data_IF_492783117149
#
_entry.id   IF_492783117149
#
_cell.length_a   1.000
_cell.length_b   1.000
_cell.length_c   1.000
_cell.angle_alpha   90.00
_cell.angle_beta   90.00
_cell.angle_gamma   90.00
#
_symmetry.space_group_name_H-M   'P 1'
#
loop_
_entity.id
_entity.type
_entity.pdbx_description
1 polymer ?
#
# COMPACT_ATOMS: atom_id res chain seq x y z
N UNK A 1 -20.39 10.90 -12.94
CA UNK A 1 -20.44 9.90 -12.41
C UNK A 1 -19.15 9.10 -11.42
N UNK A 2 -19.77 8.96 -10.16
CA UNK A 2 -18.89 8.18 -9.32
C UNK A 2 -18.43 7.26 -10.13
N UNK A 3 -17.16 7.45 -9.69
CA UNK A 3 -16.48 5.65 -9.75
C UNK A 3 -16.90 4.44 -8.75
N UNK A 4 -17.00 3.42 -9.35
CA UNK A 4 -17.69 2.58 -8.51
C UNK A 4 -16.62 1.91 -7.52
N UNK A 5 -16.08 2.20 -6.49
CA UNK A 5 -14.97 1.30 -5.39
C UNK A 5 -15.32 0.33 -5.62
N UNK A 6 -14.13 -0.20 -5.38
CA UNK A 6 -13.92 -1.79 -5.69
C UNK A 6 -15.25 -2.48 -4.53
N UNK A 7 -15.66 -3.66 -4.58
CA UNK A 7 -16.72 -3.63 -3.62
C UNK A 7 -15.84 -4.54 -2.56
N UNK A 8 -14.92 -5.38 -2.59
CA UNK A 8 -13.85 -5.55 -1.27
C UNK A 8 -13.63 -4.38 -0.53
N UNK A 9 -13.19 -3.73 -0.98
CA UNK A 9 -12.30 -2.50 -0.06
C UNK A 9 -13.60 -1.94 0.19
N UNK A 10 -14.79 -1.34 -0.44
CA UNK A 10 -15.65 -0.92 0.36
C UNK A 10 -16.40 -1.70 1.57
N UNK A 11 -16.66 -3.05 1.24
CA UNK A 11 -17.24 -3.53 2.42
C UNK A 11 -15.98 -3.53 3.54
N UNK A 12 -14.68 -3.78 3.44
CA UNK A 12 -13.95 -3.55 4.61
C UNK A 12 -13.59 -2.51 5.43
N UNK A 13 -13.65 -1.27 4.12
CA UNK A 13 -13.55 0.06 5.08
C UNK A 13 -15.15 0.29 5.90
N UNK A 14 -16.26 0.03 5.45
CA UNK A 14 -17.45 0.54 6.12
C UNK A 14 -17.84 -0.54 7.30
N UNK A 15 -17.11 -1.92 7.56
CA UNK A 15 -17.53 -2.48 8.70
C UNK A 15 -16.45 -2.05 10.01
N UNK A 16 -15.82 -0.93 9.67
CA UNK A 16 -14.96 -0.48 10.52
C UNK A 16 -15.25 0.87 11.64
N UNK A 17 -14.92 1.36 12.15
CA UNK A 17 -15.53 2.61 13.17
C UNK A 17 -14.02 3.38 13.68
N UNK A 18 -12.96 2.54 13.04
CA UNK A 18 -11.84 3.36 13.28
C UNK A 18 -10.94 3.71 11.85
N UNK A 19 -9.91 3.96 11.72
CA UNK A 19 -8.98 4.23 10.27
C UNK A 19 -8.46 2.35 10.27
N UNK A 20 -8.33 2.18 9.12
CA UNK A 20 -7.70 0.80 9.77
C UNK A 20 -6.21 0.55 9.47
N UNK A 21 -6.07 -0.41 10.23
CA UNK A 21 -4.02 -0.23 10.64
C UNK A 21 -3.81 -1.45 9.69
N UNK A 22 -2.94 -1.52 8.87
CA UNK A 22 -2.07 -2.29 8.03
C UNK A 22 -0.82 -2.43 8.30
N UNK A 23 -0.10 -3.33 7.82
CA UNK A 23 1.03 -3.71 8.54
C UNK A 23 1.93 -3.63 7.24
N UNK A 24 3.10 -3.91 7.06
CA UNK A 24 3.80 -3.61 6.04
C UNK A 24 5.07 -4.62 6.05
N UNK A 25 4.65 -6.31 5.06
CA UNK A 25 5.88 -7.16 5.09
C UNK A 25 6.54 -6.56 3.97
N UNK A 26 8.27 -6.59 4.52
CA UNK A 26 9.14 -5.55 3.66
C UNK A 26 10.02 -6.99 3.38
N UNK A 27 10.17 -7.26 1.67
CA UNK A 27 10.56 -8.48 1.49
C UNK A 27 12.12 -8.22 1.51
N UNK A 28 12.85 -9.14 2.01
CA UNK A 28 14.21 -8.94 1.71
C UNK A 28 14.73 -9.30 0.05
N UNK A 29 16.15 -8.73 -0.80
CA UNK A 29 16.19 -8.72 -2.14
C UNK A 29 16.05 -10.20 -2.21
N UNK A 30 15.05 -10.09 -3.50
CA UNK A 30 14.34 -11.24 -4.42
C UNK A 30 15.50 -11.79 -5.39
N UNK A 31 15.83 -13.21 -5.48
CA UNK A 31 16.30 -13.61 -6.57
C UNK A 31 16.15 -12.84 -7.73
N UNK A 32 17.42 -12.89 -8.18
CA UNK A 32 17.87 -11.88 -9.70
C UNK A 32 17.93 -10.65 -9.40
N UNK A 33 18.05 -10.05 -7.98
CA UNK A 33 18.34 -8.39 -7.70
C UNK A 33 19.81 -8.51 -7.56
N UNK A 34 20.34 -7.02 -7.62
CA UNK A 34 21.64 -7.19 -7.05
C UNK A 34 22.39 -7.63 -6.02
N UNK A 35 21.08 -7.21 -4.54
CA UNK A 35 21.23 -7.25 -3.52
C UNK A 35 20.71 -8.39 -2.68
N UNK A 36 20.53 -9.44 -3.73
CA UNK A 36 19.87 -10.83 -2.69
C UNK A 36 21.38 -11.91 -2.65
N UNK A 37 21.21 -11.96 -1.58
CA UNK A 37 21.97 -13.10 -0.57
C UNK A 37 21.51 -13.76 0.36
N UNK A 38 20.46 -13.70 0.83
CA UNK A 38 19.11 -14.33 1.88
C UNK A 38 19.30 -15.86 0.92
N UNK A 39 19.15 -16.84 1.61
CA UNK A 39 18.70 -18.27 1.33
C UNK A 39 16.88 -17.99 1.07
N UNK A 40 16.53 -18.56 0.03
CA UNK A 40 15.22 -18.28 -0.40
C UNK A 40 13.99 -18.57 0.92
N UNK A 41 14.38 -19.69 1.57
CA UNK A 41 13.69 -20.48 2.90
C UNK A 41 13.91 -19.65 3.84
N UNK A 42 14.45 -18.45 3.97
CA UNK A 42 14.53 -17.59 4.85
C UNK A 42 14.04 -16.00 4.59
N UNK A 43 13.53 -16.34 3.14
CA UNK A 43 13.11 -15.17 2.83
C UNK A 43 11.11 -15.46 3.31
N UNK A 44 11.16 -16.90 2.98
CA UNK A 44 10.01 -17.30 3.20
C UNK A 44 9.43 -17.44 5.02
N UNK A 45 10.25 -17.62 5.51
CA UNK A 45 10.03 -17.68 7.04
C UNK A 45 9.83 -16.23 7.75
N UNK A 46 10.70 -15.39 7.04
CA UNK A 46 9.98 -13.99 7.01
C UNK A 46 9.14 -13.54 7.01
N UNK A 47 8.22 -14.12 5.91
CA UNK A 47 6.90 -13.63 5.71
C UNK A 47 5.71 -14.50 6.61
N UNK A 48 6.76 -15.36 6.99
CA UNK A 48 5.58 -16.52 7.43
C UNK A 48 5.25 -15.64 9.09
N UNK A 49 6.45 -15.06 9.50
CA UNK A 49 7.05 -15.21 11.18
C UNK A 49 6.02 -13.44 11.44
N UNK A 50 6.45 -12.55 10.25
CA UNK A 50 5.91 -11.01 10.49
C UNK A 50 4.24 -11.24 10.28
N UNK A 51 3.70 -12.29 9.27
CA UNK A 51 2.00 -12.64 9.22
C UNK A 51 1.89 -13.23 10.69
N UNK A 52 2.68 -13.68 11.10
CA UNK A 52 1.67 -14.22 12.49
C UNK A 52 2.29 -13.04 13.53
N UNK A 53 2.72 -12.38 13.79
CA UNK A 53 2.39 -11.05 14.65
C UNK A 53 1.29 -10.19 14.22
N UNK A 54 1.55 -10.22 12.60
CA UNK A 54 0.15 -9.18 12.67
C UNK A 54 -1.26 -9.88 12.90
N UNK A 55 -1.15 -10.95 12.71
CA UNK A 55 -2.53 -12.07 13.29
C UNK A 55 -2.45 -12.18 14.19
N UNK A 56 -1.24 -12.26 15.62
CA UNK A 56 -1.48 -11.92 16.89
C UNK A 56 -2.21 -10.52 17.40
N UNK A 57 -1.78 -10.03 16.48
CA UNK A 57 -1.69 -8.37 16.98
C UNK A 57 -3.37 -7.84 16.10
N UNK A 58 -3.99 -8.66 15.57
CA UNK A 58 -5.21 -7.94 15.23
C UNK A 58 -5.31 -6.91 14.35
N UNK A 59 -4.04 -6.85 13.43
CA UNK A 59 -4.31 -5.73 12.35
C UNK A 59 -5.36 -5.76 11.72
N UNK A 60 -5.90 -4.78 10.33
CA UNK A 60 -6.88 -4.76 9.55
C UNK A 60 -6.62 -5.46 8.46
N UNK A 61 -5.27 -5.08 8.20
CA UNK A 61 -4.48 -5.57 6.41
C UNK A 61 -3.22 -5.40 6.62
N UNK A 62 -2.82 -6.25 5.84
CA UNK A 62 -1.18 -6.69 5.56
C UNK A 62 -1.13 -6.14 3.73
N UNK A 63 0.41 -5.41 3.63
CA UNK A 63 0.71 -5.35 2.50
C UNK A 63 2.44 -5.97 2.51
N UNK A 64 2.53 -6.52 1.37
CA UNK A 64 3.59 -7.46 0.87
C UNK A 64 4.37 -6.64 -0.23
N UNK A 65 5.49 -5.99 0.13
CA UNK A 65 6.22 -5.07 -1.07
C UNK A 65 7.62 -5.79 -1.07
N UNK A 66 8.57 -5.49 -2.10
CA UNK A 66 9.83 -5.99 -2.58
C UNK A 66 10.67 -4.80 -2.26
N UNK A 67 11.18 -4.09 -0.76
CA UNK A 67 11.24 -2.95 -0.87
C UNK A 67 13.06 -3.19 -0.89
N UNK A 68 13.26 -4.24 -0.60
CA UNK A 68 15.29 -4.68 -1.06
C UNK A 68 15.48 -5.31 -2.09
N UNK A 69 14.76 -5.08 -3.36
CA UNK A 69 15.14 -4.95 -4.75
C UNK A 69 16.05 -4.10 -4.78
N UNK A 70 16.68 -3.60 -4.36
CA UNK A 70 17.56 -2.08 -5.38
C UNK A 70 18.89 -2.87 -5.94
N UNK A 71 19.02 -1.85 -6.78
CA UNK A 71 18.28 -0.87 -7.49
C UNK A 71 17.46 -1.52 -8.03
N UNK A 72 15.90 -0.82 -8.08
CA UNK A 72 14.82 -0.97 -8.81
C UNK A 72 14.74 -0.97 -10.15
N UNK A 73 14.13 -1.52 -10.76
CA UNK A 73 13.30 -1.76 -12.36
C UNK A 73 12.66 -0.82 -12.60
N UNK A 74 12.74 -0.02 -13.22
CA UNK A 74 11.86 1.02 -13.90
C UNK A 74 9.97 -0.05 -14.80
N UNK A 75 8.64 0.37 -13.93
CA UNK A 75 8.15 -0.03 -14.50
C UNK A 75 8.20 -1.60 -14.84
N UNK A 76 6.78 -2.14 -15.36
CA UNK A 76 6.51 -3.27 -15.57
C UNK A 76 7.48 -4.47 -16.90
N UNK A 77 7.90 -3.48 -17.81
CA UNK A 77 9.25 -3.67 -19.70
C UNK A 77 9.90 -4.36 -18.76
N UNK A 78 10.47 -4.54 -17.37
CA UNK A 78 11.89 -5.04 -17.05
C UNK A 78 11.84 -5.61 -16.49
N UNK A 79 10.68 -5.64 -15.79
CA UNK A 79 10.59 -6.91 -14.09
C UNK A 79 10.64 -8.54 -14.69
N UNK A 80 11.79 -9.39 -14.76
CA UNK A 80 11.47 -10.28 -14.69
C UNK A 80 10.06 -11.66 -14.32
N UNK A 81 10.34 -12.86 -14.95
CA UNK A 81 9.17 -13.65 -14.39
C UNK A 81 9.27 -14.06 -12.64
N UNK A 82 11.03 -13.76 -12.35
CA UNK A 82 11.20 -14.39 -11.21
C UNK A 82 10.92 -13.58 -9.33
N UNK A 83 10.86 -12.30 -10.15
CA UNK A 83 9.94 -11.46 -9.16
C UNK A 83 8.39 -11.14 -8.70
N UNK A 84 7.78 -11.48 -9.77
CA UNK A 84 6.18 -12.37 -10.19
C UNK A 84 6.19 -13.49 -9.02
N UNK A 85 6.91 -14.55 -9.89
CA UNK A 85 6.84 -15.97 -9.06
C UNK A 85 7.34 -15.68 -7.56
N UNK A 86 7.97 -14.86 -6.72
CA UNK A 86 8.83 -14.80 -5.89
C UNK A 86 7.54 -13.80 -5.01
N UNK A 87 7.08 -13.18 -5.52
CA UNK A 87 5.76 -12.35 -5.04
C UNK A 87 5.05 -13.17 -4.64
N UNK A 88 4.36 -13.66 -5.68
CA UNK A 88 3.18 -14.82 -5.60
C UNK A 88 3.61 -15.77 -4.72
N UNK A 89 4.46 -16.07 -4.20
CA UNK A 89 5.20 -17.66 -3.52
C UNK A 89 5.04 -16.39 -2.17
N UNK A 90 5.34 -15.64 -1.75
CA UNK A 90 5.05 -14.78 -0.41
C UNK A 90 3.54 -14.80 0.02
N UNK A 91 2.85 -14.40 -0.96
CA UNK A 91 1.39 -13.69 -0.77
C UNK A 91 1.00 -15.30 -0.38
N UNK A 92 0.86 -16.07 -0.87
CA UNK A 92 0.30 -17.50 -0.40
C UNK A 92 1.20 -18.38 0.72
N UNK A 93 2.41 -17.40 1.12
CA UNK A 93 3.02 -18.01 2.33
C UNK A 93 2.10 -17.10 3.47
N UNK A 94 1.76 -16.17 3.31
CA UNK A 94 0.92 -15.23 4.45
C UNK A 94 -0.44 -15.43 4.21
N UNK A 95 -1.32 -16.17 3.19
CA UNK A 95 -2.71 -16.71 3.14
C UNK A 95 -2.70 -17.92 4.18
N UNK A 96 -1.50 -19.04 4.32
CA UNK A 96 -1.30 -19.96 4.41
C UNK A 96 -1.21 -20.02 6.51
N UNK A 97 -0.61 -18.57 6.70
CA UNK A 97 -0.33 -18.34 7.92
C UNK A 97 -1.92 -18.18 8.67
N UNK A 98 -2.52 -17.00 7.23
CA UNK A 98 -3.49 -16.38 7.83
C UNK A 98 -4.94 -17.78 8.03
N UNK A 99 -4.98 -18.44 7.60
CA UNK A 99 -5.62 -19.78 7.19
C UNK A 99 -7.17 -19.31 6.99
N UNK A 100 -8.31 -19.70 7.62
CA UNK A 100 -9.51 -18.87 7.67
C UNK A 100 -9.76 -17.34 8.17
N UNK A 101 -8.72 -17.25 9.05
CA UNK A 101 -8.98 -15.98 9.40
C UNK A 101 -8.28 -14.83 8.29
N UNK A 102 -8.38 -15.35 6.99
CA UNK A 102 -8.04 -14.08 5.92
C UNK A 102 -8.84 -13.41 5.21
N UNK A 103 -9.76 -13.65 5.28
CA UNK A 103 -11.49 -12.25 5.39
C UNK A 103 -11.53 -11.84 5.62
N UNK A 104 -11.02 -11.81 7.20
CA UNK A 104 -10.61 -10.40 7.83
C UNK A 104 -9.75 -9.40 7.62
N UNK A 105 -8.72 -9.76 6.42
CA UNK A 105 -7.90 -8.56 6.53
C UNK A 105 -7.96 -8.35 5.09
N UNK A 106 -7.71 -7.07 4.59
CA UNK A 106 -7.07 -6.62 3.61
C UNK A 106 -5.93 -6.53 3.50
N UNK A 107 -5.85 -7.46 2.16
CA UNK A 107 -4.50 -7.58 1.93
C UNK A 107 -4.14 -6.91 0.38
N UNK A 108 -3.38 -6.60 0.49
CA UNK A 108 -2.11 -5.82 -0.55
C UNK A 108 -1.14 -6.01 -0.96
N UNK A 109 -0.42 -5.64 -1.85
CA UNK A 109 0.64 -5.87 -3.04
C UNK A 109 1.08 -4.61 -3.37
N UNK A 110 2.39 -4.45 -2.98
CA UNK A 110 3.57 -3.81 -4.50
C UNK A 110 4.46 -4.22 -4.57
N UNK A 111 4.72 -3.36 -5.72
CA UNK A 111 6.01 -4.41 -6.55
C UNK A 111 6.74 -3.09 -7.33
N UNK A 112 7.60 -2.52 -6.98
CA UNK A 112 8.27 -1.69 -6.94
C UNK A 112 9.56 -1.72 -8.08
N UNK A 113 9.62 -0.86 -8.85
CA UNK A 113 9.46 0.72 -8.80
C UNK A 113 8.40 0.80 -9.96
N UNK A 114 7.15 1.18 -9.27
CA UNK A 114 5.95 1.02 -10.31
C UNK A 114 5.62 -0.20 -11.43
N UNK A 115 6.14 -0.99 -11.15
CA UNK A 115 5.58 -2.70 -11.70
C UNK A 115 4.18 -3.06 -11.69
N UNK A 116 3.09 -1.89 -11.93
CA UNK A 116 1.42 -2.06 -11.17
C UNK A 116 0.99 -3.15 -12.15
N UNK A 117 1.32 -3.57 -13.35
CA UNK A 117 0.74 -5.00 -13.85
C UNK A 117 1.04 -5.76 -13.47
N UNK A 118 1.92 -6.44 -12.79
CA UNK A 118 3.05 -7.43 -12.21
C UNK A 118 2.15 -7.46 -10.21
N UNK A 119 1.88 -6.51 -10.02
CA UNK A 119 1.17 -6.71 -8.97
C UNK A 119 -0.39 -6.90 -8.84
N UNK A 120 -1.01 -6.28 -10.09
CA UNK A 120 -1.88 -6.62 -10.23
C UNK A 120 -2.29 -8.30 -10.71
N UNK A 121 -1.74 -9.42 -11.40
CA UNK A 121 -1.04 -10.40 -11.43
C UNK A 121 -0.89 -10.95 -10.68
N UNK A 122 -0.05 -11.00 -9.58
CA UNK A 122 0.47 -11.72 -8.57
C UNK A 122 -1.06 -11.06 -7.06
N UNK A 123 -1.96 -10.29 -7.20
CA UNK A 123 -2.79 -9.89 -6.05
C UNK A 123 -3.95 -10.47 -6.71
N UNK A 124 -4.08 -11.11 -8.33
CA UNK A 124 -5.01 -11.53 -8.57
C UNK A 124 -4.93 -13.12 -8.60
N UNK A 125 -3.61 -13.65 -8.71
CA UNK A 125 -3.60 -15.06 -9.17
C UNK A 125 -3.10 -15.91 -7.44
N UNK A 126 -2.93 -14.56 -6.38
CA UNK A 126 -2.80 -15.43 -4.95
C UNK A 126 -4.32 -14.93 -4.54
N UNK A 127 -5.20 -14.45 -4.82
CA UNK A 127 -6.45 -14.00 -4.25
C UNK A 127 -6.23 -12.46 -3.01
N UNK A 128 -5.28 -11.88 -3.32
CA UNK A 128 -5.04 -10.73 -2.64
C UNK A 128 -6.21 -9.56 -2.92
N UNK A 129 -7.03 -8.49 -2.49
CA UNK A 129 -8.03 -7.61 -2.56
C UNK A 129 -7.18 -6.40 -3.13
N UNK A 130 -5.94 -5.75 -3.13
CA UNK A 130 -5.56 -4.65 -4.08
C UNK A 130 -4.20 -4.47 -4.28
N UNK A 131 -4.26 -3.18 -4.74
CA UNK A 131 -2.09 -3.06 -5.10
C UNK A 131 -2.49 -1.70 -5.10
N UNK A 132 -1.17 -1.66 -4.13
CA UNK A 132 -0.51 -0.05 -3.88
C UNK A 132 0.20 -0.02 -4.72
N UNK A 133 -0.45 1.53 -6.27
CA UNK A 133 0.51 1.50 -7.17
C UNK A 133 0.77 2.95 -7.41
N UNK A 134 2.34 2.92 -7.42
CA UNK A 134 2.75 4.25 -8.31
C UNK A 134 2.13 4.73 -9.72
N UNK A 135 2.70 5.95 -9.73
CA UNK A 135 2.79 6.76 -11.04
C UNK A 135 1.09 6.45 -11.91
N UNK A 136 -0.02 6.46 -11.20
CA UNK A 136 -0.94 5.95 -12.31
C UNK A 136 -1.46 7.04 -12.39
N UNK A 137 -1.54 8.21 -12.21
CA UNK A 137 -1.33 9.91 -12.97
C UNK A 137 -0.26 10.59 -12.83
N UNK A 138 -0.95 11.62 -13.81
CA UNK A 138 0.24 12.80 -13.97
C UNK A 138 2.22 11.53 -14.11
N UNK A 139 3.01 11.92 -14.84
CA UNK A 139 4.40 12.11 -14.75
C UNK A 139 5.16 12.90 -14.02
N UNK A 140 6.31 11.73 -13.27
CA UNK A 140 7.20 12.55 -12.52
C UNK A 140 8.28 12.25 -12.94
N UNK A 141 9.90 12.92 -12.59
CA UNK A 141 10.83 12.32 -12.12
C UNK A 141 11.25 11.79 -10.87
N UNK A 142 11.41 10.31 -11.11
CA UNK A 142 12.05 9.32 -9.91
C UNK A 142 13.95 8.87 -9.60
N UNK A 143 13.66 8.44 -8.76
CA UNK A 143 15.59 7.82 -8.66
C UNK A 143 15.89 6.39 -9.88
N UNK A 144 14.55 5.87 -10.71
CA UNK A 144 14.52 5.13 -11.67
C UNK A 144 14.56 5.90 -12.93
N UNK A 145 14.19 6.88 -13.02
CA UNK A 145 13.97 8.23 -14.46
C UNK A 145 13.04 8.47 -14.19
N UNK A 146 12.38 8.66 -15.53
CA UNK A 146 10.72 9.01 -16.01
C UNK A 146 10.06 8.79 -15.64
N UNK A 147 8.63 8.90 -15.23
CA UNK A 147 7.65 7.70 -14.67
C UNK A 147 6.39 8.37 -15.61
N UNK A 148 5.98 7.42 -15.96
CA UNK A 148 4.59 8.01 -16.81
C UNK A 148 3.24 7.32 -16.22
N UNK A 149 2.51 8.45 -16.81
CA UNK A 149 0.74 7.93 -15.99
C UNK A 149 0.34 6.88 -16.69
N UNK A 150 0.09 5.34 -15.51
CA UNK A 150 -0.31 4.40 -16.24
C UNK A 150 -1.50 4.25 -16.43
N UNK A 151 -2.23 5.03 -15.47
CA UNK A 151 -4.10 4.36 -15.54
C UNK A 151 -4.73 3.68 -16.44
N UNK A 152 -4.60 4.30 -17.81
CA UNK A 152 -5.28 3.81 -19.14
C UNK A 152 -4.68 2.53 -19.43
N UNK A 153 -3.68 2.20 -19.39
CA UNK A 153 -3.02 0.89 -19.78
C UNK A 153 -3.38 -0.29 -18.61
N UNK A 154 -3.25 0.10 -17.15
CA UNK A 154 -3.55 -0.38 -16.07
C UNK A 154 -4.72 -1.43 -16.21
N UNK A 155 -5.68 0.02 -16.01
CA UNK A 155 -7.46 -0.75 -16.02
C UNK A 155 -7.32 -1.57 -17.18
N UNK A 156 -7.01 -1.21 -18.13
CA UNK A 156 -7.08 -2.09 -19.54
C UNK A 156 -6.63 -3.54 -19.18
N UNK A 157 -5.35 -3.56 -18.79
CA UNK A 157 -4.63 -4.93 -18.16
C UNK A 157 -5.56 -5.83 -17.12
N UNK A 158 -6.07 -5.11 -16.27
CA UNK A 158 -7.33 -5.38 -15.18
C UNK A 158 -8.22 -5.98 -15.91
N UNK A 159 -9.08 -5.32 -16.42
CA UNK A 159 -10.47 -5.86 -16.96
C UNK A 159 -9.98 -6.98 -18.29
N UNK A 160 -8.89 -7.44 -18.44
CA UNK A 160 -7.95 -8.33 -19.74
C UNK A 160 -8.18 -9.60 -19.15
N UNK A 161 -7.04 -8.90 -17.87
CA UNK A 161 -6.98 -10.84 -17.23
C UNK A 161 -8.26 -11.38 -16.15
N UNK A 162 -9.52 -10.28 -15.95
CA UNK A 162 -10.21 -10.63 -15.47
C UNK A 162 -10.56 -10.42 -13.53
N UNK A 163 -9.85 -9.18 -13.50
CA UNK A 163 -9.26 -9.26 -11.98
C UNK A 163 -9.58 -8.06 -11.87
N UNK A 164 -10.81 -7.84 -11.89
CA UNK A 164 -11.81 -6.26 -11.82
C UNK A 164 -11.68 -6.42 -10.16
N UNK A 165 -12.42 -7.48 -9.26
CA UNK A 165 -12.00 -7.68 -8.24
C UNK A 165 -10.65 -7.23 -7.28
N UNK A 166 -9.74 -6.84 -7.84
CA UNK A 166 -8.17 -6.18 -6.87
C UNK A 166 -8.57 -4.91 -7.63
N UNK A 167 -8.52 -4.28 -5.71
CA UNK A 167 -8.44 -2.96 -5.73
C UNK A 167 -7.56 -2.05 -6.22
N UNK A 168 -7.74 -0.73 -6.49
CA UNK A 168 -6.39 -0.29 -7.00
C UNK A 168 -6.37 1.26 -5.97
N UNK A 169 -5.27 1.23 -4.75
CA UNK A 169 -5.20 2.62 -3.85
C UNK A 169 -3.74 3.11 -4.64
N UNK A 170 -3.66 3.99 -4.97
CA UNK A 170 -2.55 4.73 -5.65
C UNK A 170 -1.63 5.97 -4.48
N UNK A 171 -0.55 5.91 -4.59
CA UNK A 171 0.50 7.12 -4.56
C UNK A 171 0.17 8.33 -5.31
N UNK A 172 -0.01 9.59 -4.57
CA UNK A 172 -0.49 10.54 -5.45
C UNK A 172 1.21 11.64 -4.55
N UNK A 173 1.58 12.29 -5.35
CA UNK A 173 3.20 13.18 -5.46
C UNK A 173 3.97 12.14 -4.26
N UNK A 174 3.90 10.93 -4.85
CA UNK A 174 4.87 9.57 -3.52
C UNK A 174 6.21 10.25 -3.44
N UNK A 175 6.54 10.29 -1.95
CA UNK A 175 8.17 10.59 -1.75
C UNK A 175 9.16 10.00 -2.81
N UNK A 176 10.43 10.58 -2.58
CA UNK A 176 11.62 10.31 -3.49
C UNK A 176 11.46 10.62 -4.88
N UNK A 177 10.93 11.56 -5.24
CA UNK A 177 10.79 11.63 -6.65
C UNK A 177 10.80 13.61 -6.42
N UNK A 178 11.00 14.76 -8.15
CA UNK A 178 10.62 15.43 -8.04
C UNK A 178 9.52 15.58 -9.16
N UNK A 179 8.50 16.53 -8.49
CA UNK A 179 7.24 17.17 -9.41
C UNK A 179 7.22 18.28 -9.48
N UNK A 180 8.32 18.42 -10.20
CA UNK A 180 8.79 20.30 -10.76
C UNK A 180 8.18 20.20 -12.09
N UNK A 181 7.75 19.37 -12.80
CA UNK A 181 7.13 19.73 -13.78
C UNK A 181 5.44 19.53 -13.56
N UNK A 182 5.10 19.32 -12.78
CA UNK A 182 3.84 19.15 -11.93
C UNK A 182 3.37 20.35 -10.87
N UNK A 183 4.12 21.02 -10.12
CA UNK A 183 3.99 21.92 -9.27
C UNK A 183 3.14 22.54 -9.26
N UNK A 184 2.71 23.20 -10.52
CA UNK A 184 0.99 23.93 -10.59
C UNK A 184 -0.14 23.22 -10.36
N UNK A 185 0.07 21.71 -10.28
CA UNK A 185 -1.63 21.01 -9.68
C UNK A 185 -0.98 20.46 -8.13
N UNK A 186 -1.74 20.61 -7.72
CA UNK A 186 -1.96 20.58 -6.20
C UNK A 186 -2.52 19.17 -5.95
N UNK A 187 -2.17 19.02 -4.26
CA UNK A 187 -2.28 17.47 -4.16
C UNK A 187 -3.78 17.17 -4.12
N UNK A 188 -5.06 18.08 -4.04
CA UNK A 188 -5.98 17.52 -4.29
C UNK A 188 -6.45 17.37 -5.76
N UNK A 189 -6.44 18.50 -6.69
CA UNK A 189 -6.08 18.46 -7.96
C UNK A 189 -5.25 16.96 -8.49
N UNK A 190 -4.58 16.85 -7.39
CA UNK A 190 -4.59 15.37 -8.13
C UNK A 190 -5.08 14.25 -7.93
N UNK A 191 -5.60 14.55 -6.84
CA UNK A 191 -6.39 13.31 -5.92
C UNK A 191 -7.63 12.95 -6.78
N UNK A 192 -8.37 14.80 -7.22
CA UNK A 192 -9.55 14.81 -8.27
C UNK A 192 -9.06 13.70 -9.62
N UNK A 193 -8.08 14.07 -10.04
CA UNK A 193 -7.38 13.59 -11.42
C UNK A 193 -7.26 11.61 -11.04
N UNK A 194 -7.04 11.37 -10.16
CA UNK A 194 -7.12 10.22 -9.86
C UNK A 194 -8.54 9.39 -9.54
N UNK A 195 -8.90 9.81 -9.17
CA UNK A 195 -10.93 9.54 -8.91
C UNK A 195 -11.41 9.82 -10.15
N UNK A 196 -10.97 10.55 -11.08
CA UNK A 196 -11.39 10.84 -12.69
C UNK A 196 -11.14 9.31 -13.13
N UNK A 197 -10.02 8.64 -13.25
CA UNK A 197 -9.19 7.54 -14.09
C UNK A 197 -9.20 6.63 -13.14
N UNK A 198 -10.19 6.55 -12.29
CA UNK A 198 -10.90 5.37 -11.90
C UNK A 198 -9.65 4.55 -10.67
N UNK A 199 -9.24 5.19 -9.45
CA UNK A 199 -8.72 4.83 -8.75
C UNK A 199 -9.67 4.37 -7.76
N UNK A 200 -9.14 3.47 -7.09
CA UNK A 200 -10.31 2.96 -5.90
C UNK A 200 -9.73 3.20 -4.87
N UNK A 201 -8.95 4.34 -4.64
CA UNK A 201 -8.57 5.22 -3.35
C UNK A 201 -7.10 5.55 -3.46
N UNK A 202 -6.55 6.38 -2.73
CA UNK A 202 -5.25 6.76 -2.55
C UNK A 202 -4.19 6.94 -1.16
N UNK A 203 -3.23 6.90 -1.35
CA UNK A 203 -2.32 7.06 -0.80
C UNK A 203 -1.52 8.51 -0.64
N UNK A 204 -2.00 9.44 0.68
CA UNK A 204 -0.53 10.08 1.10
C UNK A 204 0.36 9.71 1.99
N UNK A 205 1.54 10.41 1.27
CA UNK A 205 3.11 9.90 1.99
C UNK A 205 3.60 11.43 2.50
N UNK A 206 4.49 11.44 3.32
CA UNK A 206 5.68 12.26 3.61
C UNK A 206 6.42 13.11 2.26
N UNK A 207 7.30 13.87 2.47
CA UNK A 207 8.76 14.05 1.58
C UNK A 207 9.44 12.90 1.69
N UNK A 208 9.65 12.34 3.08
CA UNK A 208 10.76 11.74 2.81
C UNK A 208 10.48 9.91 3.66
N UNK A 209 10.88 8.63 3.81
CA UNK A 209 10.47 8.21 4.48
C UNK A 209 10.92 7.98 5.92
N UNK A 210 9.82 7.44 6.57
CA UNK A 210 9.45 7.39 7.73
C UNK A 210 8.69 9.47 8.13
N UNK A 211 9.04 10.44 7.44
CA UNK A 211 8.29 11.57 7.74
C UNK A 211 7.17 11.45 7.36
N UNK A 212 6.11 12.26 8.49
CA UNK A 212 4.67 12.48 8.54
C UNK A 212 4.20 12.68 7.36
N UNK A 213 3.12 12.39 6.72
CA UNK A 213 2.10 13.15 6.35
C UNK A 213 1.69 14.22 6.32
N UNK A 214 1.19 15.24 5.56
CA UNK A 214 0.87 16.82 5.45
C UNK A 214 -0.88 16.21 5.91
N UNK A 215 -1.28 16.78 7.18
CA UNK A 215 -2.41 16.79 7.41
C UNK A 215 -3.43 18.02 7.22
N UNK A 216 -3.01 18.95 6.41
CA UNK A 216 -3.51 20.01 5.41
C UNK A 216 -3.74 19.31 4.06
N UNK A 217 -2.78 18.21 4.05
CA UNK A 217 -2.94 17.77 2.46
C UNK A 217 -4.56 16.65 2.77
N UNK A 218 -4.64 15.84 4.06
CA UNK A 218 -5.50 15.15 3.81
C UNK A 218 -7.16 15.88 4.16
N UNK A 219 -6.91 17.33 4.68
CA UNK A 219 -7.59 17.78 4.63
C UNK A 219 -8.51 18.27 3.56
N UNK A 220 -7.60 19.14 2.65
CA UNK A 220 -7.95 19.32 1.41
C UNK A 220 -8.25 18.21 0.00
N UNK A 221 -7.67 16.98 0.39
CA UNK A 221 -8.16 16.00 -0.66
C UNK A 221 -9.24 15.24 -0.09
N UNK A 222 -10.25 15.85 1.02
CA UNK A 222 -11.08 14.73 1.61
C UNK A 222 -12.29 15.84 1.29
N UNK A 223 -12.05 17.31 1.18
CA UNK A 223 -12.89 18.32 0.89
C UNK A 223 -12.82 18.08 -0.81
N UNK A 224 -11.60 17.79 -1.26
CA UNK A 224 -11.72 17.87 -3.10
C UNK A 224 -12.58 16.25 -3.29
N UNK A 225 -12.04 15.21 -2.94
CA UNK A 225 -12.91 14.04 -3.08
C UNK A 225 -13.48 13.59 -1.89
N UNK A 226 -14.86 13.83 -1.74
CA UNK A 226 -15.29 13.34 -0.33
C UNK A 226 -15.39 11.54 -0.51
N UNK A 227 -16.27 10.96 -1.33
CA UNK A 227 -16.18 9.32 -1.63
C UNK A 227 -14.73 8.57 -1.87
N UNK A 228 -13.47 9.35 -1.91
CA UNK A 228 -12.03 8.29 -2.35
C UNK A 228 -12.03 8.29 -0.85
N UNK A 229 -11.58 6.61 -0.47
CA UNK A 229 -10.70 6.58 0.18
C UNK A 229 -9.44 6.82 0.26
N UNK A 230 -9.04 7.24 1.63
CA UNK A 230 -7.32 8.24 2.19
C UNK A 230 -6.77 6.83 2.84
N UNK A 231 -5.72 6.69 2.14
CA UNK A 231 -4.55 5.90 3.16
C UNK A 231 -3.22 7.26 3.71
N UNK A 232 -3.16 6.69 4.95
CA UNK A 232 -1.88 7.28 5.04
C UNK A 232 -0.98 6.63 5.10
N UNK A 233 0.52 6.68 4.49
CA UNK A 233 1.36 5.83 3.91
C UNK A 233 2.81 6.02 4.81
N UNK A 234 3.10 7.12 5.15
CA UNK A 234 4.60 6.85 5.59
C UNK A 234 4.59 7.98 7.08
N UNK A 235 5.35 7.70 8.52
CA UNK A 235 5.75 8.87 9.21
C UNK A 235 4.20 8.69 10.45
N UNK A 236 3.84 7.63 10.25
CA UNK A 236 2.56 6.97 11.41
C UNK A 236 3.18 6.66 12.74
N UNK A 237 2.87 7.23 14.08
CA UNK A 237 3.02 6.59 15.47
C UNK A 237 2.18 6.41 16.21
N UNK A 238 2.55 6.30 17.26
CA UNK A 238 1.92 6.94 18.60
C UNK A 238 0.88 7.95 19.12
N UNK A 239 1.89 9.38 18.59
CA UNK A 239 2.16 10.08 19.23
C UNK A 239 0.88 11.10 18.38
N UNK A 240 0.99 10.91 16.85
CA UNK A 240 0.65 11.59 16.00
C UNK A 240 -0.68 10.75 15.05
N UNK A 241 -0.94 9.68 15.88
CA UNK A 241 -2.20 8.72 15.01
C UNK A 241 -3.60 9.38 14.84
N UNK A 242 -3.72 10.27 15.89
CA UNK A 242 -5.01 11.10 16.28
C UNK A 242 -5.33 12.34 15.54
N UNK A 243 -4.05 12.70 14.69
CA UNK A 243 -4.22 13.46 13.51
C UNK A 243 -4.93 12.99 11.99
N UNK A 244 -4.60 11.80 12.31
CA UNK A 244 -5.51 10.73 10.51
C UNK A 244 -6.91 10.28 11.03
N UNK A 245 -7.35 10.72 12.21
CA UNK A 245 -8.75 10.22 12.22
C UNK A 245 -9.95 10.44 10.95
N UNK A 246 -9.31 11.19 10.21
CA UNK A 246 -10.08 10.99 9.15
C UNK A 246 -10.15 10.75 8.28
N UNK A 247 -9.01 9.82 8.03
CA UNK A 247 -8.02 8.98 6.88
C UNK A 247 -8.84 7.70 6.97
N UNK A 248 -9.21 7.13 6.04
CA UNK A 248 -9.41 5.50 5.80
C UNK A 248 -8.52 4.23 6.46
N UNK A 249 -7.40 4.21 6.32
CA UNK A 249 -6.21 3.31 7.17
C UNK A 249 -5.06 4.10 7.01
N UNK A 250 -3.86 3.38 7.80
CA UNK A 250 -2.91 4.04 8.27
C UNK A 250 -2.19 2.69 7.95
N UNK A 251 -0.77 3.09 7.31
CA UNK A 251 0.16 2.01 6.88
C UNK A 251 1.35 2.07 7.74
N UNK A 252 1.48 1.12 8.42
CA UNK A 252 2.65 1.09 9.51
C UNK A 252 4.00 0.41 8.71
N UNK A 253 4.63 1.53 8.37
CA UNK A 253 6.20 1.08 8.42
C UNK A 253 7.06 1.10 8.77
N UNK A 254 8.55 1.29 9.17
CA UNK A 254 9.75 1.06 9.91
C UNK A 254 9.26 0.94 11.47
N UNK A 255 8.38 1.69 12.16
CA UNK A 255 8.22 2.22 13.49
C UNK A 255 7.81 0.84 14.56
N UNK A 256 7.56 -0.32 13.44
CA UNK A 256 7.67 -1.42 14.31
C UNK A 256 8.68 -2.44 14.84
N UNK A 257 9.70 -1.82 14.02
CA UNK A 257 10.67 -2.87 14.54
C UNK A 257 11.58 -2.95 15.31
N UNK A 258 12.37 -4.00 16.03
CA UNK A 258 13.22 -3.54 17.12
C UNK A 258 15.01 -2.73 16.78
N UNK A 259 14.79 -1.68 18.19
CA UNK A 259 15.80 -0.93 17.29
C UNK A 259 16.09 -0.20 16.28
N UNK A 260 16.69 0.76 16.27
CA UNK A 260 17.33 1.80 14.77
C UNK A 260 17.75 1.03 14.22
N UNK A 261 18.52 -0.23 14.25
CA UNK A 261 18.72 -1.23 12.61
C UNK A 261 18.03 -2.61 12.90
N UNK A 262 17.05 -2.31 14.04
CA UNK A 262 16.14 -4.03 13.91
C UNK A 262 15.59 -4.48 12.93
N UNK A 263 15.88 -5.68 12.12
CA UNK A 263 14.63 -6.04 11.28
C UNK A 263 13.75 -6.93 11.58
N UNK A 264 13.15 -7.37 13.14
CA UNK A 264 11.98 -8.06 13.48
C UNK A 264 11.32 -7.18 13.81
N UNK A 265 9.87 -7.66 13.61
CA UNK A 265 8.87 -6.75 14.49
C UNK A 265 8.66 -7.05 15.45
N UNK A 266 8.08 -5.77 16.28
CA UNK A 266 8.17 -5.79 17.66
C UNK A 266 6.08 -5.59 18.34
N UNK A 267 6.22 -7.41 18.50
CA UNK A 267 4.58 -7.31 18.55
C UNK A 267 4.26 -6.51 19.55
N UNK A 268 4.75 -6.26 20.47
CA UNK A 268 3.94 -5.31 21.51
C UNK A 268 4.09 -3.77 21.63
N UNK A 269 4.48 -3.13 20.52
CA UNK A 269 4.66 -1.62 19.58
C UNK A 269 3.58 -2.06 18.90
N UNK A 270 3.42 -3.20 18.11
CA UNK A 270 1.79 -3.14 17.15
C UNK A 270 0.86 -3.72 18.45
N UNK A 271 0.87 -3.89 19.28
CA UNK A 271 -0.41 -4.55 19.84
C UNK A 271 -1.08 -2.73 20.43
N UNK A 272 0.15 -2.45 21.32
CA UNK A 272 -0.18 -0.59 21.78
C UNK A 272 -0.56 0.17 20.82
N UNK A 273 0.08 -0.16 19.50
CA UNK A 273 -0.82 0.94 18.74
C UNK A 273 -1.93 0.80 17.82
N UNK A 274 -2.42 -0.57 17.74
CA UNK A 274 -3.55 -1.03 17.56
C UNK A 274 -4.99 -0.62 18.50
N UNK A 275 -4.25 -0.71 19.75
CA UNK A 275 -5.00 -0.73 20.81
C UNK A 275 -5.47 0.71 21.11
N UNK A 276 -4.63 2.19 20.92
CA UNK A 276 -4.88 3.37 20.28
C UNK A 276 -5.54 3.53 19.34
N UNK A 277 -5.65 2.86 18.06
CA UNK A 277 -6.23 3.16 16.65
C UNK A 277 -7.80 2.61 16.54
N UNK A 278 -7.87 1.71 17.87
CA UNK A 278 -9.24 1.32 17.51
C UNK A 278 -10.31 2.29 18.70
N UNK A 279 -9.33 2.70 19.53
CA UNK A 279 -10.02 4.41 20.36
C UNK A 279 -10.73 5.44 19.13
N UNK A 280 -9.80 5.67 18.07
CA UNK A 280 -10.55 6.53 17.56
C UNK A 280 -11.32 6.42 17.16
N UNK A 281 -12.38 7.23 16.84
CA UNK A 281 -13.82 7.29 16.10
C UNK A 281 -13.55 8.12 14.76
N UNK A 282 -13.34 7.79 14.23
CA UNK A 282 -14.27 8.02 12.45
C UNK A 282 -14.96 8.65 11.82
N UNK A 283 -15.33 9.95 12.09
CA UNK A 283 -15.96 10.03 11.10
C UNK A 283 -17.15 9.78 10.59
N UNK A 284 -18.22 8.93 10.48
CA UNK A 284 -18.47 8.20 9.08
C UNK A 284 -19.33 8.92 8.18
N UNK A 285 -19.42 9.99 7.75
CA UNK A 285 -20.08 10.78 6.99
C UNK A 285 -19.78 10.79 5.41
N UNK A 286 -18.84 9.59 5.35
CA UNK A 286 -18.34 9.24 3.61
C UNK A 286 -19.29 7.88 3.78
N UNK A 287 -20.56 8.41 2.77
CA UNK A 287 -21.35 7.30 1.63
C UNK A 287 -20.63 7.03 0.87
N UNK A 288 -19.83 5.64 0.83
CA UNK A 288 -18.99 5.20 -0.35
C UNK A 288 -20.21 4.41 -1.49
#
# INVERSE_FOLDING_TARGET
MTGQINKTLNKIISTKSHPLLIGMIHLPALPGTPKHVMPVEQIVEKVQKETEIYLKSELDGIIIENMHDLPYQKLDENIGPEICSWMTKSCLECLNILGNKRNKFLLGIQVLAGANKTAIAVAHASGFNFIRAESFVFGHLADEGWMDGCAGNLLRYRKMIGAENVGIIVDIKKKHCSHSITKDINIAQTANAAEFFLADGIILTGNSTGQEASVLDLEDVNKECPSLPIFIGSGINENNINKFKNAEGLLLVLILKKGVLGNEIDLEKVLRLNEKVKKIKRNKEKIF
#
